data_IF_004161439044
#
_entry.id   IF_004161439044
#
_cell.length_a   1.000
_cell.length_b   1.000
_cell.length_c   1.000
_cell.angle_alpha   90.00
_cell.angle_beta   90.00
_cell.angle_gamma   90.00
#
_symmetry.space_group_name_H-M   'P 1'
#
loop_
_entity.id
_entity.type
_entity.pdbx_description
1 polymer ?
#
# COMPACT_ATOMS: atom_id res chain seq x y z
N UNK A 1 3.02 -7.39 -6.07
CA UNK A 1 3.25 -7.93 -5.04
C UNK A 1 2.63 -9.47 -5.03
N UNK A 2 2.74 -9.97 -4.47
CA UNK A 2 2.37 -11.84 -4.08
C UNK A 2 1.16 -11.58 -2.97
N UNK A 3 -0.01 -11.35 -3.44
CA UNK A 3 -1.10 -11.24 -2.18
C UNK A 3 -1.66 -12.35 -2.11
N UNK A 4 -1.47 -13.61 -2.77
CA UNK A 4 -2.31 -14.98 -2.55
C UNK A 4 -1.61 -16.03 -1.27
N UNK A 5 -0.13 -15.69 -0.92
CA UNK A 5 0.54 -16.25 -0.18
C UNK A 5 0.80 -15.07 1.11
N UNK A 6 0.48 -15.91 2.34
CA UNK A 6 0.75 -14.55 3.57
C UNK A 6 1.67 -15.66 4.05
N UNK A 7 2.77 -15.18 5.12
CA UNK A 7 3.60 -15.19 6.03
C UNK A 7 3.29 -14.83 7.44
N UNK A 8 3.59 -15.71 8.39
CA UNK A 8 3.61 -15.12 9.92
C UNK A 8 4.36 -13.20 10.47
N UNK A 9 3.93 -12.83 10.79
CA UNK A 9 4.95 -11.20 11.06
C UNK A 9 5.21 -11.58 12.51
N UNK A 10 6.78 -11.44 12.39
CA UNK A 10 7.93 -11.84 13.32
C UNK A 10 8.30 -10.41 14.00
N UNK A 11 7.76 -9.20 14.22
CA UNK A 11 9.08 -7.83 14.61
C UNK A 11 7.22 -7.40 15.29
N UNK A 12 7.06 -7.40 16.32
CA UNK A 12 7.54 -8.58 17.20
C UNK A 12 6.29 -10.11 16.67
N UNK A 13 6.93 -10.91 16.95
CA UNK A 13 5.93 -12.07 17.17
C UNK A 13 4.99 -11.98 18.07
N UNK A 14 3.36 -12.74 17.87
CA UNK A 14 2.27 -12.71 18.59
C UNK A 14 1.27 -13.54 18.64
N UNK A 15 1.06 -14.32 19.52
CA UNK A 15 -0.24 -14.84 19.57
C UNK A 15 -1.54 -14.71 18.92
N UNK A 16 -1.53 -13.70 18.28
CA UNK A 16 -2.59 -13.08 17.86
C UNK A 16 -2.64 -13.08 16.30
N UNK A 17 -1.78 -13.90 15.73
CA UNK A 17 -1.33 -14.55 14.80
C UNK A 17 -1.39 -13.52 13.39
N UNK A 18 -0.58 -12.77 13.88
CA UNK A 18 -0.33 -11.67 12.84
C UNK A 18 0.02 -12.43 11.84
N UNK A 19 -0.39 -12.00 10.21
CA UNK A 19 0.18 -12.32 8.90
C UNK A 19 0.01 -11.20 8.26
N UNK A 20 1.30 -10.84 7.05
CA UNK A 20 1.67 -10.00 6.09
C UNK A 20 1.70 -11.02 4.65
N UNK A 21 0.95 -10.62 3.99
CA UNK A 21 0.92 -10.80 2.51
C UNK A 21 2.84 -11.15 1.93
N UNK A 22 3.05 -12.14 1.31
CA UNK A 22 4.59 -12.71 0.65
C UNK A 22 4.80 -11.66 0.16
N UNK A 23 4.44 -10.66 -0.62
CA UNK A 23 5.68 -9.64 -1.21
C UNK A 23 5.63 -8.28 -0.30
N UNK A 24 4.83 -8.07 0.59
CA UNK A 24 5.07 -7.11 1.75
C UNK A 24 6.43 -7.84 2.71
N UNK A 25 6.48 -9.27 2.80
CA UNK A 25 7.54 -10.06 3.39
C UNK A 25 8.94 -9.83 2.74
N UNK A 26 8.76 -10.07 1.25
CA UNK A 26 9.93 -10.10 0.92
C UNK A 26 10.39 -8.98 0.20
N UNK A 27 9.77 -7.96 -0.18
CA UNK A 27 9.75 -6.48 -0.26
C UNK A 27 10.33 -5.68 0.96
N UNK A 28 10.14 -6.38 2.42
CA UNK A 28 10.66 -5.66 3.50
C UNK A 28 12.32 -6.37 3.80
N UNK A 29 12.20 -7.53 3.35
CA UNK A 29 13.83 -8.56 3.57
C UNK A 29 14.90 -7.79 2.22
N UNK A 30 14.17 -7.45 1.04
CA UNK A 30 14.93 -6.68 0.29
C UNK A 30 15.33 -5.57 1.23
N UNK A 31 14.42 -4.52 0.97
CA UNK A 31 14.82 -3.30 1.72
C UNK A 31 15.94 -3.00 2.77
N UNK A 32 15.94 -4.26 4.07
CA UNK A 32 16.39 -4.69 5.30
C UNK A 32 18.14 -4.89 4.81
N UNK A 33 18.28 -5.37 3.79
CA UNK A 33 19.47 -5.76 3.22
C UNK A 33 20.28 -4.63 2.06
N UNK A 34 19.16 -3.40 1.44
CA UNK A 34 20.67 -2.63 0.92
C UNK A 34 21.13 -1.90 1.80
N UNK A 35 22.32 -2.03 1.42
CA UNK A 35 23.34 -1.35 2.24
C UNK A 35 23.60 0.09 1.34
N UNK A 36 24.32 0.81 1.99
CA UNK A 36 25.05 2.62 1.57
C UNK A 36 26.61 2.07 0.70
N UNK A 37 26.92 2.80 0.22
CA UNK A 37 28.47 3.00 0.19
C UNK A 37 29.26 2.63 0.78
N UNK A 38 29.04 2.77 2.03
CA UNK A 38 29.89 2.28 3.30
C UNK A 38 29.75 1.12 3.38
N UNK A 39 28.69 -0.22 3.43
CA UNK A 39 28.23 -1.51 3.43
C UNK A 39 27.38 -1.26 4.45
N UNK A 40 26.41 -0.90 4.92
CA UNK A 40 26.00 0.01 6.62
C UNK A 40 24.15 -0.38 5.69
N UNK A 41 23.29 -1.29 6.54
CA UNK A 41 22.53 -1.53 6.32
C UNK A 41 21.46 -0.19 6.73
N UNK A 42 20.32 0.44 5.92
CA UNK A 42 19.81 0.94 7.02
C UNK A 42 19.58 1.36 8.60
N UNK A 43 19.36 0.07 9.03
CA UNK A 43 19.12 0.14 10.46
C UNK A 43 20.29 0.57 11.33
N UNK A 44 21.62 -0.08 10.49
CA UNK A 44 22.98 0.26 11.03
C UNK A 44 23.28 1.46 11.32
N UNK A 45 23.12 2.36 9.73
CA UNK A 45 23.08 3.83 9.81
C UNK A 45 22.21 4.60 10.97
N UNK A 46 20.94 4.50 10.89
CA UNK A 46 20.13 5.01 11.65
C UNK A 46 20.43 4.68 13.13
N UNK A 47 21.23 3.68 13.57
CA UNK A 47 21.31 3.25 15.09
C UNK A 47 22.34 4.28 15.54
N UNK A 48 23.44 4.31 14.24
CA UNK A 48 24.89 4.99 14.34
C UNK A 48 24.85 6.66 14.62
N UNK A 49 23.77 6.83 13.44
CA UNK A 49 23.66 8.84 12.96
C UNK A 49 22.55 9.36 13.65
N UNK A 50 21.03 8.74 13.92
CA UNK A 50 20.10 9.03 14.29
C UNK A 50 19.07 8.40 15.73
N UNK A 51 19.92 8.33 16.69
CA UNK A 51 20.06 8.51 18.13
C UNK A 51 19.96 10.06 18.83
N UNK A 52 19.08 9.68 20.00
CA UNK A 52 18.64 10.86 20.87
C UNK A 52 17.19 11.66 20.55
N UNK A 53 16.76 11.99 21.34
CA UNK A 53 15.52 12.76 21.82
C UNK A 53 15.22 13.82 20.73
N UNK A 54 15.85 14.06 20.39
CA UNK A 54 15.41 15.74 18.93
C UNK A 54 15.94 15.27 18.02
N UNK A 55 15.97 13.69 17.32
CA UNK A 55 15.81 13.04 16.12
C UNK A 55 14.86 12.33 16.11
N UNK A 56 13.46 13.19 15.01
CA UNK A 56 12.77 12.26 14.70
C UNK A 56 13.02 11.57 13.02
N UNK A 57 12.61 10.32 12.86
CA UNK A 57 12.79 9.69 11.45
C UNK A 57 11.10 9.47 10.75
N UNK A 58 11.00 10.02 9.69
CA UNK A 58 10.12 10.52 8.89
C UNK A 58 9.92 8.46 7.99
N UNK A 59 8.80 7.88 7.97
CA UNK A 59 9.01 7.09 7.27
C UNK A 59 7.52 7.25 6.13
N UNK A 60 7.95 7.62 4.87
CA UNK A 60 6.56 7.88 4.07
C UNK A 60 6.98 7.20 2.62
N UNK A 61 5.90 6.99 2.32
CA UNK A 61 6.10 6.15 1.08
C UNK A 61 4.47 6.06 -0.08
N UNK A 62 4.48 5.82 -1.01
CA UNK A 62 3.47 5.93 -2.05
C UNK A 62 3.37 4.73 -2.94
N UNK A 63 2.35 4.33 -3.34
CA UNK A 63 2.17 3.04 -3.88
C UNK A 63 2.64 1.84 -3.03
N UNK A 64 3.63 0.55 -3.68
CA UNK A 64 4.18 -0.11 -2.92
C UNK A 64 4.59 0.20 -1.96
N UNK A 65 5.72 1.70 -2.06
CA UNK A 65 6.85 2.17 -0.96
C UNK A 65 5.22 2.50 0.09
N UNK A 66 4.33 2.74 0.21
CA UNK A 66 3.27 2.49 0.57
C UNK A 66 2.66 1.62 1.85
N UNK A 67 2.80 0.48 1.12
CA UNK A 67 2.70 -1.03 1.73
C UNK A 67 3.77 -1.42 2.24
N UNK A 68 5.12 -1.08 1.99
CA UNK A 68 6.51 -0.99 2.65
C UNK A 68 6.46 -0.45 3.64
N UNK A 69 5.88 1.00 3.83
CA UNK A 69 6.06 1.95 5.03
C UNK A 69 5.20 1.09 6.44
N UNK A 70 4.67 0.29 6.19
CA UNK A 70 3.74 -0.11 6.77
C UNK A 70 4.07 -1.31 7.65
N UNK A 71 5.22 -1.74 6.82
CA UNK A 71 5.37 -3.23 6.96
C UNK A 71 7.66 -2.60 7.94
N UNK A 72 7.93 -1.65 7.13
CA UNK A 72 8.98 -1.29 7.15
C UNK A 72 9.19 -0.71 8.99
N UNK A 73 8.23 0.32 9.28
CA UNK A 73 8.37 1.16 10.45
C UNK A 73 8.01 0.57 11.63
N UNK A 74 7.20 -1.01 11.87
CA UNK A 74 7.49 -1.47 12.91
C UNK A 74 8.80 -2.73 13.37
N UNK A 75 9.07 -2.85 11.76
CA UNK A 75 10.44 -3.35 11.77
C UNK A 75 11.44 -2.92 12.32
N UNK A 76 11.57 -1.38 11.79
CA UNK A 76 12.66 -0.59 12.52
C UNK A 76 12.18 -0.06 13.85
N UNK A 77 11.07 -0.20 14.40
CA UNK A 77 10.87 -0.03 15.77
C UNK A 77 11.52 -1.21 16.70
N UNK A 78 11.21 -2.59 16.23
CA UNK A 78 11.70 -3.46 16.49
C UNK A 78 13.06 -3.96 16.84
N UNK A 79 13.86 -3.41 15.68
CA UNK A 79 15.05 -3.06 15.70
C UNK A 79 15.99 -2.56 16.70
N UNK A 80 15.31 -1.41 16.99
CA UNK A 80 16.09 -0.74 17.95
C UNK A 80 16.02 -1.39 19.43
N UNK A 81 14.20 -1.50 19.67
CA UNK A 81 13.89 -2.80 20.85
C UNK A 81 15.01 -3.67 21.09
N UNK A 82 15.07 -4.69 20.13
CA UNK A 82 16.29 -6.06 19.79
C UNK A 82 17.30 -5.49 20.50
N UNK A 83 17.66 -4.66 20.19
CA UNK A 83 19.28 -3.78 20.27
C UNK A 83 19.33 -3.11 21.72
N UNK A 84 18.29 -2.94 22.19
CA UNK A 84 18.20 -1.87 23.74
C UNK A 84 18.74 -0.28 23.59
N UNK A 85 18.27 -0.54 22.18
CA UNK A 85 18.52 1.49 21.68
C UNK A 85 17.23 2.19 21.75
N UNK A 86 17.30 2.77 22.71
CA UNK A 86 15.74 3.66 22.61
C UNK A 86 16.03 4.60 21.47
N UNK A 87 14.86 3.93 20.98
CA UNK A 87 14.28 4.38 19.23
C UNK A 87 14.17 5.85 19.11
N UNK A 88 14.38 6.27 18.15
CA UNK A 88 14.27 7.65 17.81
C UNK A 88 12.76 7.89 17.89
N UNK A 89 12.09 9.04 17.91
CA UNK A 89 10.44 9.35 17.35
C UNK A 89 10.56 8.77 15.76
N UNK A 90 9.75 7.96 15.93
CA UNK A 90 9.21 7.50 14.59
C UNK A 90 8.09 8.24 13.90
N UNK A 91 8.38 9.56 13.55
CA UNK A 91 6.87 10.67 13.63
C UNK A 91 7.56 11.47 12.16
N UNK A 92 7.05 11.64 10.97
CA UNK A 92 5.59 11.35 10.92
C UNK A 92 5.80 9.94 10.17
N UNK A 93 4.65 9.05 10.21
CA UNK A 93 4.65 7.99 9.53
C UNK A 93 3.36 8.04 8.15
N UNK A 94 3.19 8.37 7.15
CA UNK A 94 2.30 8.64 6.22
C UNK A 94 2.85 7.46 4.60
N UNK A 95 1.44 6.95 4.93
CA UNK A 95 1.60 6.28 3.25
C UNK A 95 0.05 6.74 2.33
N UNK A 96 0.65 6.61 1.03
CA UNK A 96 -0.07 7.41 0.10
C UNK A 96 -0.49 6.22 -0.75
N UNK A 97 -1.55 5.64 -1.20
CA UNK A 97 -1.84 5.11 -2.34
C UNK A 97 -1.47 3.48 -1.91
N UNK A 98 -1.81 3.52 -0.38
CA UNK A 98 -0.78 2.16 0.00
C UNK A 98 -1.99 0.37 -0.67
N UNK A 99 -1.29 -0.46 -0.91
CA UNK A 99 -2.56 -1.37 -1.29
C UNK A 99 -1.85 -2.24 0.51
N UNK A 100 -2.74 -2.75 1.19
CA UNK A 100 -2.77 -3.80 2.35
C UNK A 100 -2.00 -4.63 2.41
N UNK A 101 -0.65 -4.45 3.60
CA UNK A 101 0.08 -5.51 3.64
C UNK A 101 -0.73 -6.66 4.14
N UNK A 102 -1.50 -7.01 5.01
CA UNK A 102 -1.48 -7.63 5.95
C UNK A 102 -2.77 -7.33 6.67
N UNK A 103 -3.13 -8.56 7.54
CA UNK A 103 -4.32 -9.16 8.09
C UNK A 103 -4.78 -8.40 9.61
N UNK A 104 -6.33 -8.24 10.01
CA UNK A 104 -6.21 -7.63 10.91
C UNK A 104 -5.63 -7.67 12.15
N UNK A 105 -4.98 -8.96 12.42
CA UNK A 105 -4.42 -9.20 13.85
C UNK A 105 -3.12 -8.16 13.62
N UNK A 106 -2.24 -7.90 12.45
CA UNK A 106 -1.54 -6.70 11.98
C UNK A 106 -1.19 -5.57 12.40
N UNK A 107 -2.61 -5.23 11.81
CA UNK A 107 -3.10 -4.04 11.86
C UNK A 107 -3.24 -2.99 12.95
N UNK A 108 -4.02 -4.14 13.74
CA UNK A 108 -4.27 -3.83 15.61
C UNK A 108 -2.87 -3.45 15.85
N UNK A 109 -2.02 -4.45 15.58
CA UNK A 109 -0.37 -4.54 16.22
C UNK A 109 -0.04 -3.14 15.31
N UNK A 110 0.37 -2.94 14.43
CA UNK A 110 0.25 -1.35 13.86
C UNK A 110 -0.11 -0.48 13.94
N UNK A 111 -1.38 -0.16 14.11
CA UNK A 111 -2.34 0.97 14.93
C UNK A 111 -2.21 1.33 16.40
N UNK A 112 -1.45 -0.08 17.49
CA UNK A 112 -1.12 0.19 18.58
C UNK A 112 -0.21 1.06 18.69
N UNK A 113 0.86 0.30 17.79
CA UNK A 113 2.11 0.74 17.95
C UNK A 113 2.55 2.60 17.32
N UNK A 114 1.05 2.85 16.29
CA UNK A 114 1.75 3.95 15.34
C UNK A 114 0.55 4.75 15.49
N UNK A 115 -0.43 5.60 16.78
CA UNK A 115 -1.29 5.60 16.98
C UNK A 115 -1.64 7.26 16.37
N UNK A 116 -0.09 7.65 15.87
CA UNK A 116 -0.02 9.48 15.32
C UNK A 116 0.15 8.82 13.78
N UNK A 117 -0.52 7.63 13.11
CA UNK A 117 0.28 7.46 11.52
C UNK A 117 -1.12 7.52 10.61
N UNK A 118 -0.84 8.22 9.51
CA UNK A 118 -2.10 8.68 8.51
C UNK A 118 -1.67 8.14 7.67
N UNK A 119 -3.24 7.27 7.16
CA UNK A 119 -2.84 7.01 5.50
C UNK A 119 -4.32 7.61 4.56
N UNK A 120 -2.98 8.11 3.30
CA UNK A 120 -4.39 8.81 2.54
C UNK A 120 -4.49 8.00 1.38
N UNK A 121 -5.70 7.79 1.12
CA UNK A 121 -6.23 6.91 -0.34
C UNK A 121 -7.37 7.96 -0.97
N UNK A 122 -6.77 7.57 -2.43
CA UNK A 122 -8.40 8.23 -3.42
C UNK A 122 -9.40 7.28 -3.24
N UNK A 123 -10.41 7.85 -3.52
CA UNK A 123 -11.69 6.58 -3.37
C UNK A 123 -11.76 5.98 -4.59
N UNK A 124 -11.61 6.49 -5.95
CA UNK A 124 -11.32 5.77 -6.68
C UNK A 124 -9.64 5.55 -7.08
N UNK A 125 -8.56 5.29 -6.67
CA UNK A 125 -7.78 4.88 -6.71
C UNK A 125 -7.99 3.42 -6.76
N UNK A 126 -7.82 1.89 -7.67
CA UNK A 126 -7.79 0.81 -7.23
C UNK A 126 -6.69 -0.02 -6.52
N UNK A 127 -5.81 0.64 -6.35
CA UNK A 127 -4.11 0.17 -5.43
C UNK A 127 -4.69 0.33 -3.90
N UNK A 128 -4.92 1.02 -3.60
CA UNK A 128 -5.57 0.91 -1.86
C UNK A 128 -6.56 -0.43 -1.94
N UNK A 129 -7.86 -0.66 -2.89
CA UNK A 129 -8.77 -1.80 -2.49
C UNK A 129 -8.09 -3.01 -2.67
N UNK A 130 -6.69 -3.14 -3.06
CA UNK A 130 -5.93 -4.31 -3.09
C UNK A 130 -4.98 -4.51 -1.69
N UNK A 131 -5.37 -5.55 -0.89
CA UNK A 131 -6.34 -7.03 -0.95
C UNK A 131 -7.31 -7.07 -0.72
N UNK A 132 -8.13 -6.09 0.34
CA UNK A 132 -9.00 -5.72 1.55
C UNK A 132 -10.59 -5.64 0.65
N UNK A 133 -10.91 -4.76 -0.37
CA UNK A 133 -11.74 -4.44 -0.93
C UNK A 133 -11.71 -4.60 -2.59
N UNK A 134 -10.93 -5.29 -3.25
CA UNK A 134 -10.76 -5.11 -4.43
C UNK A 134 -12.05 -5.82 -5.45
N UNK A 135 -12.70 -6.03 -5.44
CA UNK A 135 -13.95 -5.95 -5.66
C UNK A 135 -14.77 -5.04 -6.30
N UNK A 136 -14.32 -3.75 -5.51
CA UNK A 136 -14.70 -2.82 -5.62
C UNK A 136 -14.18 -1.97 -6.50
N UNK A 137 -13.04 -2.29 -6.95
CA UNK A 137 -12.13 -1.73 -8.33
C UNK A 137 -13.09 -2.08 -9.49
N UNK A 138 -13.85 -3.18 -9.41
CA UNK A 138 -14.95 -3.64 -10.85
C UNK A 138 -15.53 -2.71 -10.83
N UNK A 139 -16.30 -1.92 -9.89
CA UNK A 139 -16.96 -0.24 -9.95
C UNK A 139 -16.53 0.92 -10.40
N UNK A 140 -14.83 0.82 -10.47
CA UNK A 140 -14.71 1.95 -10.80
C UNK A 140 -15.25 2.95 -12.08
N UNK A 141 -14.96 4.33 -11.73
CA UNK A 141 -15.05 4.54 -13.51
C UNK A 141 -16.62 4.80 -14.28
N UNK A 142 -17.31 4.84 -13.36
CA UNK A 142 -18.65 5.15 -14.13
C UNK A 142 -19.02 6.53 -14.24
N UNK A 143 -19.81 6.85 -15.24
CA UNK A 143 -20.35 5.83 -16.31
C UNK A 143 -19.29 5.42 -17.47
N UNK A 144 -18.11 5.94 -17.89
CA UNK A 144 -17.25 5.73 -18.63
C UNK A 144 -15.50 6.00 -18.20
N UNK A 145 -14.70 5.42 -18.37
CA UNK A 145 -14.64 3.89 -19.06
C UNK A 145 -15.32 2.87 -17.93
N UNK A 146 -16.07 2.26 -17.95
CA UNK A 146 -16.66 1.47 -16.90
C UNK A 146 -16.44 -0.65 -17.34
N UNK A 147 -15.55 -0.55 -16.49
CA UNK A 147 -15.40 -1.88 -16.50
C UNK A 147 -15.93 -2.79 -16.74
N UNK A 148 -17.81 -2.77 -16.67
CA UNK A 148 -18.76 -3.37 -17.28
C UNK A 148 -18.89 -3.86 -18.49
N UNK A 149 -18.22 -2.57 -19.12
CA UNK A 149 -18.55 -2.68 -20.78
C UNK A 149 -17.10 -2.85 -21.63
N UNK A 150 -16.14 -3.06 -21.06
CA UNK A 150 -14.84 -3.83 -21.58
C UNK A 150 -14.85 -5.20 -21.33
N UNK A 151 -14.95 -6.01 -23.09
CA UNK A 151 -14.79 -6.89 -22.78
C UNK A 151 -13.15 -7.31 -23.22
N UNK A 152 -12.77 -9.02 -22.34
CA UNK A 152 -11.17 -9.50 -22.54
C UNK A 152 -11.48 -10.72 -22.69
N UNK A 153 -10.55 -11.41 -23.42
CA UNK A 153 -10.52 -12.70 -24.05
C UNK A 153 -8.99 -13.25 -23.20
N UNK A 154 -8.87 -14.65 -22.56
CA UNK A 154 -8.16 -15.42 -21.72
C UNK A 154 -8.08 -17.06 -21.96
N UNK A 155 -7.42 -17.64 -22.27
CA UNK A 155 -7.41 -19.00 -23.39
C UNK A 155 -9.05 -19.53 -23.52
N UNK A 156 -9.51 -19.18 -24.65
CA UNK A 156 -11.06 -19.07 -25.57
C UNK A 156 -11.77 -18.54 -23.76
N UNK A 157 -11.95 -17.93 -23.18
CA UNK A 157 -12.72 -17.77 -22.53
C UNK A 157 -12.96 -15.55 -22.18
N UNK A 158 -13.72 -15.58 -22.97
CA UNK A 158 -14.35 -14.09 -22.63
C UNK A 158 -15.26 -13.77 -21.50
N UNK A 159 -15.22 -12.88 -20.85
CA UNK A 159 -15.21 -11.94 -19.29
C UNK A 159 -15.38 -10.63 -19.94
N UNK A 160 -15.74 -9.92 -19.12
CA UNK A 160 -16.07 -8.42 -18.90
C UNK A 160 -14.52 -8.07 -18.04
N UNK A 161 -14.08 -6.92 -17.97
CA UNK A 161 -13.02 -6.33 -17.13
C UNK A 161 -13.24 -7.03 -16.02
N UNK A 162 -14.76 -6.14 -15.70
CA UNK A 162 -15.66 -5.76 -14.18
C UNK A 162 -15.25 -8.15 -13.33
N UNK A 163 -15.77 -8.72 -14.39
CA UNK A 163 -15.71 -10.43 -13.78
C UNK A 163 -14.26 -10.57 -13.83
N UNK A 164 -13.52 -10.35 -14.56
CA UNK A 164 -12.13 -10.29 -14.42
C UNK A 164 -11.77 -10.00 -12.91
N UNK A 165 -11.75 -8.50 -12.60
CA UNK A 165 -11.36 -8.28 -11.30
C UNK A 165 -12.47 -9.44 -10.09
N UNK A 166 -13.36 -9.13 -10.26
CA UNK A 166 -14.12 -10.02 -9.45
C UNK A 166 -13.64 -11.45 -9.40
N UNK A 167 -12.69 -11.67 -10.39
CA UNK A 167 -12.55 -13.40 -10.32
C UNK A 167 -11.21 -13.19 -9.40
N UNK A 168 -10.41 -12.34 -10.22
CA UNK A 168 -8.96 -12.04 -9.00
C UNK A 168 -9.35 -11.79 -7.40
N UNK A 169 -10.63 -10.99 -6.98
CA UNK A 169 -10.93 -11.28 -5.82
C UNK A 169 -11.17 -12.38 -5.33
N UNK A 170 -12.05 -13.05 -5.83
CA UNK A 170 -12.89 -14.63 -5.20
C UNK A 170 -11.31 -15.11 -5.01
N UNK A 171 -9.93 -14.86 -6.24
CA UNK A 171 -9.29 -15.69 -5.64
C UNK A 171 -8.02 -15.57 -4.53
N UNK A 172 -8.10 -14.44 -4.52
CA UNK A 172 -8.20 -13.86 -3.38
C UNK A 172 -8.44 -14.08 -1.83
N UNK A 173 -9.80 -14.05 -1.75
CA UNK A 173 -10.61 -14.27 -0.80
C UNK A 173 -10.62 -15.75 -0.15
N UNK A 174 -10.63 -16.70 -1.69
CA UNK A 174 -10.62 -18.14 -1.05
C UNK A 174 -8.95 -18.33 -0.65
N UNK A 175 -7.99 -17.69 -0.89
CA UNK A 175 -6.47 -17.83 -0.19
C UNK A 175 -6.63 -17.67 1.15
N UNK A 176 -7.17 -16.72 1.60
CA UNK A 176 -7.35 -15.82 2.94
C UNK A 176 -8.29 -16.76 3.86
N UNK A 177 -9.20 -17.27 3.24
CA UNK A 177 -9.93 -18.42 4.34
C UNK A 177 -8.98 -19.59 3.96
N UNK A 178 -8.14 -19.85 3.05
CA UNK A 178 -7.19 -21.02 3.10
C UNK A 178 -6.05 -20.48 4.50
N UNK A 179 -5.52 -19.44 4.58
CA UNK A 179 -5.12 -19.54 5.67
C UNK A 179 -5.61 -19.27 6.98
N UNK A 180 -7.12 -18.31 7.09
CA UNK A 180 -7.92 -18.09 8.06
C UNK A 180 -7.05 -16.60 8.38
N UNK A 181 -6.99 -15.75 7.38
CA UNK A 181 -6.11 -14.24 7.69
C UNK A 181 -6.65 -13.95 6.39
N UNK A 182 -7.53 -12.83 7.12
CA UNK A 182 -8.19 -11.45 5.92
C UNK A 182 -7.15 -10.29 6.05
N UNK A 183 -7.18 -9.78 4.51
CA UNK A 183 -6.37 -8.55 4.92
C UNK A 183 -7.45 -7.56 5.33
N UNK A 184 -6.53 -6.64 5.96
CA UNK A 184 -7.68 -5.46 6.66
C UNK A 184 -6.22 -4.68 6.64
N UNK A 185 -7.05 -2.85 5.89
CA UNK A 185 -5.89 -1.66 6.01
C UNK A 185 -5.50 -1.25 6.96
N UNK A 186 -4.21 -0.86 7.38
CA UNK A 186 -3.98 -0.39 9.03
C UNK A 186 -4.55 1.36 8.65
N UNK A 187 -4.91 2.02 10.00
CA UNK A 187 -5.45 2.88 10.14
C UNK A 187 -6.89 3.32 10.25
N UNK A 188 -7.62 2.19 9.99
CA UNK A 188 -8.67 1.75 9.81
C UNK A 188 -10.01 2.64 10.42
N UNK A 189 -9.54 2.75 12.32
CA UNK A 189 -10.37 3.48 13.40
C UNK A 189 -9.80 4.82 13.07
N UNK A 190 -8.73 5.21 13.16
CA UNK A 190 -8.25 6.49 13.40
C UNK A 190 -7.07 6.82 12.08
N UNK A 191 -7.01 7.81 11.53
CA UNK A 191 -5.55 8.01 10.74
C UNK A 191 -5.66 7.92 9.25
N UNK A 192 -7.31 7.16 8.48
CA UNK A 192 -7.33 7.32 7.52
C UNK A 192 -8.07 8.37 6.72
N UNK A 193 -7.93 9.04 5.79
CA UNK A 193 -7.73 10.20 5.39
C UNK A 193 -8.25 9.16 3.79
N UNK A 194 -9.65 9.94 3.67
CA UNK A 194 -10.17 9.80 2.53
C UNK A 194 -9.55 11.03 0.95
N UNK A 195 -9.48 10.76 0.19
CA UNK A 195 -9.45 12.36 -1.30
C UNK A 195 -9.97 11.65 -1.66
N UNK A 196 -10.07 12.80 -2.97
CA UNK A 196 -10.88 12.73 -4.29
C UNK A 196 -12.80 11.81 -3.54
N UNK A 197 -12.89 12.56 -2.30
CA UNK A 197 -14.53 12.05 -2.37
C UNK A 197 -15.59 12.82 -3.12
N UNK A 198 -15.38 13.78 -3.90
CA UNK A 198 -16.19 13.82 -5.25
C UNK A 198 -15.98 12.79 -6.50
N UNK A 199 -14.95 11.79 -6.07
CA UNK A 199 -14.56 10.92 -7.34
C UNK A 199 -14.61 11.36 -8.75
N UNK A 200 -13.88 12.46 -9.20
CA UNK A 200 -13.53 12.91 -10.02
C UNK A 200 -12.32 12.38 -10.90
N UNK A 201 -13.32 12.09 -12.37
CA UNK A 201 -12.22 11.62 -13.00
C UNK A 201 -11.89 12.51 -13.69
N UNK A 202 -10.25 11.61 -14.60
CA UNK A 202 -9.31 12.36 -15.03
C UNK A 202 -10.12 12.63 -16.75
N UNK A 203 -9.51 13.51 -17.23
CA UNK A 203 -10.20 13.54 -18.57
C UNK A 203 -9.48 12.53 -19.55
N UNK A 204 -10.18 11.38 -20.21
CA UNK A 204 -9.52 10.42 -20.75
C UNK A 204 -9.49 10.66 -22.49
N UNK A 205 -8.66 10.24 -23.13
CA UNK A 205 -8.39 10.27 -25.21
C UNK A 205 -9.70 9.23 -24.93
N UNK A 206 -10.67 9.47 -25.71
CA UNK A 206 -11.56 9.13 -26.15
C UNK A 206 -11.78 8.56 -27.62
N UNK A 207 -10.44 8.79 -28.32
CA UNK A 207 -9.93 7.99 -29.25
C UNK A 207 -9.34 6.76 -29.32
N UNK A 208 -8.63 6.28 -28.48
CA UNK A 208 -8.62 5.30 -27.53
C UNK A 208 -9.36 4.05 -27.32
N UNK A 209 -9.02 2.67 -27.43
CA UNK A 209 -9.78 1.59 -26.97
C UNK A 209 -10.39 1.90 -25.45
N UNK A 210 -11.16 1.45 -25.12
CA UNK A 210 -11.87 1.56 -23.36
C UNK A 210 -10.99 0.96 -22.77
N UNK A 211 -10.60 -0.36 -23.10
CA UNK A 211 -9.59 -0.68 -22.09
C UNK A 211 -8.42 0.03 -21.69
N UNK A 212 -7.48 0.75 -22.69
CA UNK A 212 -6.54 1.48 -22.56
C UNK A 212 -7.19 2.66 -21.62
N UNK A 213 -8.09 3.34 -21.80
CA UNK A 213 -8.70 4.65 -21.01
C UNK A 213 -9.40 3.98 -19.89
N UNK A 214 -9.30 2.67 -19.62
CA UNK A 214 -9.54 2.56 -17.74
C UNK A 214 -8.54 1.93 -17.37
N UNK A 215 -6.87 1.67 -18.39
CA UNK A 215 -5.94 1.81 -17.35
C UNK A 215 -5.04 3.18 -17.31
N UNK A 216 -5.49 3.93 -17.98
CA UNK A 216 -5.15 5.65 -18.01
C UNK A 216 -5.78 6.49 -16.88
N UNK A 217 -7.14 6.13 -16.72
CA UNK A 217 -7.44 6.26 -15.72
C UNK A 217 -7.23 5.31 -14.23
N UNK A 218 -6.82 4.26 -14.35
CA UNK A 218 -5.79 3.71 -12.92
C UNK A 218 -4.36 4.58 -13.09
N UNK A 219 -3.94 4.76 -14.24
CA UNK A 219 -2.63 5.24 -13.70
C UNK A 219 -2.80 6.55 -13.35
N UNK A 220 -3.89 7.37 -13.59
CA UNK A 220 -3.90 8.96 -13.50
C UNK A 220 -4.77 9.26 -11.78
N UNK A 221 -5.03 7.95 -11.61
CA UNK A 221 -5.64 8.33 -10.40
C UNK A 221 -4.45 7.70 -9.16
N UNK A 222 -3.47 7.06 -9.50
CA UNK A 222 -2.81 6.17 -8.42
C UNK A 222 -1.73 7.13 -8.47
N UNK A 223 -1.48 7.87 -9.52
CA UNK A 223 -0.24 8.37 -9.42
C UNK A 223 0.22 9.85 -8.48
N UNK A 224 1.49 10.38 -7.78
CA UNK A 224 1.71 11.17 -7.25
C UNK A 224 1.23 12.64 -7.32
N UNK A 225 1.40 12.61 -8.86
CA UNK A 225 1.03 14.26 -9.27
C UNK A 225 -0.72 14.39 -9.10
N UNK A 226 -1.61 13.66 -8.70
CA UNK A 226 -2.76 13.23 -8.45
C UNK A 226 -2.56 13.44 -6.92
N UNK A 227 -2.16 12.65 -6.10
CA UNK A 227 -2.54 12.93 -4.78
C UNK A 227 -1.36 14.14 -4.28
N UNK A 228 -0.83 14.51 -4.70
CA UNK A 228 -0.44 16.28 -4.80
C UNK A 228 -1.37 17.15 -5.03
N UNK A 229 -2.03 17.31 -6.08
CA UNK A 229 -2.78 17.80 -6.38
C UNK A 229 -4.31 18.03 -5.06
N UNK A 230 -4.54 16.74 -4.68
CA UNK A 230 -5.56 17.02 -3.53
C UNK A 230 -5.16 17.61 -2.52
N UNK A 231 -3.98 17.81 -1.97
CA UNK A 231 -3.16 19.26 -1.29
C UNK A 231 -2.68 20.27 -1.48
N UNK A 232 -3.79 20.83 -2.74
CA UNK A 232 -3.23 21.62 -3.39
C UNK A 232 -1.50 22.18 -3.88
N UNK A 233 -0.64 20.85 -3.98
CA UNK A 233 0.70 21.12 -4.42
C UNK A 233 1.45 21.29 -5.56
N UNK A 234 1.87 21.77 -6.20
CA UNK A 234 2.41 21.26 -7.65
C UNK A 234 2.71 19.86 -7.86
N UNK A 235 2.77 19.20 -9.43
CA UNK A 235 3.60 18.00 -9.85
C UNK A 235 4.69 18.22 -9.73
N UNK A 236 5.09 17.20 -9.10
CA UNK A 236 6.71 16.89 -9.05
C UNK A 236 7.52 16.86 -9.99
N UNK A 237 7.92 18.21 -10.71
CA UNK A 237 9.04 18.26 -11.81
C UNK A 237 9.98 17.62 -12.15
N UNK A 238 10.24 16.79 -12.31
CA UNK A 238 11.60 15.76 -12.18
C UNK A 238 12.77 16.36 -13.44
N UNK A 239 13.03 18.19 -12.92
CA UNK A 239 13.99 18.49 -13.91
C UNK A 239 15.16 17.58 -14.04
N UNK A 240 15.99 16.75 -14.76
CA UNK A 240 17.35 16.00 -14.84
C UNK A 240 17.82 17.42 -15.26
N UNK A 241 18.88 17.52 -14.18
CA UNK A 241 20.09 18.67 -14.34
C UNK A 241 21.05 17.50 -14.61
#
# INVERSE_FOLDING_TARGET
MNVFEQTAWTYPASDANPMISQGSSDGLNDLTQLVNASGQTIYQYLAANAIGSDISIGVVGHSLGGNLTTVFAPWLLYQFQQNKITPPALLPILTFAAPTAGNQAFADAYDKSFPNSWRYYNEIDLVPMASDDLSSGGLLYSPAPEASSIETTYDNVTVTLKEAIDLIAIAIDTAEFGYGSYYTQTNQASGSVALNTSKSLHPVDTSKPLIEQWFDQVAAQHEQGNYLSFFGLPPVSCTIS
#
